data_IF_672547995537
#
_entry.id   IF_672547995537
#
_cell.length_a   1.000
_cell.length_b   1.000
_cell.length_c   1.000
_cell.angle_alpha   90.00
_cell.angle_beta   90.00
_cell.angle_gamma   90.00
#
_symmetry.space_group_name_H-M   'P 1'
#
loop_
_entity.id
_entity.type
_entity.pdbx_description
1 polymer ?
#
# COMPACT_ATOMS: atom_id res chain seq x y z
N UNK A 1 15.53 3.85 3.54
CA UNK A 1 15.56 2.53 2.55
C UNK A 1 14.70 1.45 3.83
N UNK A 2 15.01 1.37 4.92
CA UNK A 2 13.73 0.38 5.74
C UNK A 2 12.56 0.50 5.88
N UNK A 3 11.73 1.49 6.08
CA UNK A 3 10.84 1.75 5.60
C UNK A 3 9.77 1.62 4.66
N UNK A 4 10.56 1.39 3.48
CA UNK A 4 10.35 1.22 1.93
C UNK A 4 9.94 -0.58 1.96
N UNK A 5 10.85 -1.16 2.34
CA UNK A 5 11.49 -2.35 2.67
C UNK A 5 9.94 -3.20 3.51
N UNK A 6 9.81 -2.64 4.85
CA UNK A 6 8.41 -2.64 5.19
C UNK A 6 7.50 -2.94 4.71
N UNK A 7 7.26 -1.30 4.43
CA UNK A 7 5.80 -1.35 3.03
C UNK A 7 6.04 -2.07 2.08
N UNK A 8 6.67 -2.57 1.90
CA UNK A 8 6.88 -3.49 0.62
C UNK A 8 6.36 -4.97 1.08
N UNK A 9 7.18 -5.73 2.01
CA UNK A 9 6.61 -6.49 2.74
C UNK A 9 4.98 -6.81 3.07
N UNK A 10 4.86 -5.55 4.05
CA UNK A 10 3.56 -5.47 4.14
C UNK A 10 2.34 -5.03 3.08
N UNK A 11 2.69 -4.55 1.79
CA UNK A 11 1.67 -5.08 0.67
C UNK A 11 1.41 -6.15 -0.01
N UNK A 12 2.91 -6.83 -0.06
CA UNK A 12 2.74 -8.08 -0.59
C UNK A 12 1.80 -9.27 0.48
N UNK A 13 2.52 -9.03 1.96
CA UNK A 13 2.08 -10.21 3.32
C UNK A 13 0.22 -9.48 2.82
N UNK A 14 -0.10 -8.16 3.22
CA UNK A 14 -1.72 -8.12 3.38
C UNK A 14 -2.12 -8.40 2.13
N UNK A 15 -1.67 -7.96 1.10
CA UNK A 15 -2.32 -8.34 -0.43
C UNK A 15 -2.70 -10.12 -0.66
N UNK A 16 -1.37 -10.83 -0.58
CA UNK A 16 -1.81 -12.04 -0.53
C UNK A 16 -2.63 -12.46 0.42
N UNK A 17 -3.05 -11.93 1.76
CA UNK A 17 -3.78 -12.34 3.02
C UNK A 17 -5.34 -11.73 2.18
N UNK A 18 -5.52 -10.59 1.51
CA UNK A 18 -7.08 -10.06 0.65
C UNK A 18 -6.77 -10.81 -0.30
N UNK A 19 -6.45 -11.83 -0.98
CA UNK A 19 -6.66 -12.43 -2.51
C UNK A 19 -6.55 -11.07 -3.16
N UNK A 20 -5.78 -10.33 -3.07
CA UNK A 20 -5.84 -8.93 -4.37
C UNK A 20 -5.31 -9.57 -5.44
N UNK A 21 -5.46 -9.36 -6.79
CA UNK A 21 -4.84 -9.96 -7.67
C UNK A 21 -3.33 -9.13 -7.83
N UNK A 22 -2.52 -10.08 -7.79
CA UNK A 22 -0.89 -9.79 -7.71
C UNK A 22 -0.50 -8.76 -8.91
N UNK A 23 -1.30 -8.37 -10.05
CA UNK A 23 -1.02 -7.61 -10.86
C UNK A 23 -1.13 -6.25 -10.59
N UNK A 24 -2.11 -6.01 -9.27
CA UNK A 24 -2.10 -4.75 -8.71
C UNK A 24 -1.68 -4.20 -7.39
N UNK A 25 -0.98 -5.28 -6.67
CA UNK A 25 0.08 -5.44 -5.52
C UNK A 25 1.59 -5.27 -6.28
N UNK A 26 1.52 -5.80 -7.66
CA UNK A 26 2.81 -5.17 -8.32
C UNK A 26 3.02 -3.85 -8.41
N UNK A 27 2.05 -3.07 -9.34
CA UNK A 27 1.27 -1.79 -9.81
C UNK A 27 2.03 -0.84 -8.80
N UNK A 28 0.98 -1.59 -7.79
CA UNK A 28 1.09 -0.37 -6.51
C UNK A 28 2.56 -0.13 -5.95
N UNK A 29 3.05 -1.57 -5.83
CA UNK A 29 4.55 -1.75 -5.00
C UNK A 29 5.49 -0.57 -6.02
N UNK A 30 5.75 -1.29 -7.46
CA UNK A 30 6.88 -0.40 -8.58
C UNK A 30 5.84 1.25 -8.69
N UNK A 31 5.08 1.56 -8.26
CA UNK A 31 4.88 3.05 -8.12
C UNK A 31 5.28 3.25 -6.70
N UNK A 32 4.94 2.92 -5.84
CA UNK A 32 5.59 3.63 -4.70
C UNK A 32 7.47 3.26 -4.64
N UNK A 33 7.98 2.68 -5.27
CA UNK A 33 9.27 2.70 -5.13
C UNK A 33 9.79 3.14 -6.40
N UNK A 34 9.14 3.72 -7.38
CA UNK A 34 9.60 5.02 -8.17
C UNK A 34 9.73 5.96 -7.68
N UNK A 35 8.70 6.53 -6.96
CA UNK A 35 8.33 7.66 -6.17
C UNK A 35 9.04 7.90 -5.01
N UNK A 36 9.08 7.03 -4.55
CA UNK A 36 10.95 6.63 -3.46
C UNK A 36 11.84 7.46 -4.02
N UNK A 37 12.77 6.44 -4.95
CA UNK A 37 13.64 6.38 -5.76
C UNK A 37 13.68 7.68 -6.55
N UNK A 38 12.93 9.06 -6.90
CA UNK A 38 13.02 10.03 -7.40
C UNK A 38 12.85 11.04 -6.25
N UNK A 39 12.63 10.73 -5.06
CA UNK A 39 13.02 11.25 -3.71
C UNK A 39 11.94 12.35 -3.34
N UNK A 40 10.55 11.71 -4.00
CA UNK A 40 9.54 12.72 -4.45
C UNK A 40 8.48 12.39 -2.95
N UNK A 41 9.13 11.63 -2.32
CA UNK A 41 8.30 10.83 -0.98
C UNK A 41 8.41 9.92 0.11
N UNK A 42 8.00 10.58 1.12
CA UNK A 42 8.55 8.98 2.17
C UNK A 42 7.32 7.92 1.88
N UNK A 43 8.24 6.55 2.34
CA UNK A 43 7.27 5.57 2.61
C UNK A 43 6.89 5.18 3.86
N UNK A 44 6.94 6.29 4.86
CA UNK A 44 6.30 6.04 5.74
C UNK A 44 4.95 6.26 6.14
N UNK A 45 3.96 6.95 5.42
CA UNK A 45 2.70 7.36 5.38
C UNK A 45 1.89 6.07 4.82
N UNK A 46 2.35 5.57 4.06
CA UNK A 46 2.38 4.22 3.26
C UNK A 46 2.35 3.14 4.21
N UNK A 47 3.18 3.10 4.85
CA UNK A 47 3.13 1.72 5.81
C UNK A 47 2.51 1.91 6.95
N UNK A 48 2.65 3.20 7.36
CA UNK A 48 1.35 3.54 8.76
C UNK A 48 0.16 3.44 8.32
N UNK A 49 -0.44 3.57 7.06
CA UNK A 49 -1.83 3.21 6.54
C UNK A 49 -2.30 1.94 6.51
N UNK A 50 -1.60 1.53 5.71
CA UNK A 50 -1.43 -0.39 5.24
C UNK A 50 -1.41 -0.98 6.96
N UNK A 51 -0.85 -0.73 7.88
CA UNK A 51 -0.79 -1.31 9.22
C UNK A 51 -1.83 -0.84 9.90
N UNK A 52 -2.77 0.80 9.87
CA UNK A 52 -3.79 0.51 11.01
C UNK A 52 -5.05 0.08 9.65
N UNK A 53 -4.92 0.05 8.56
CA UNK A 53 -6.18 -0.33 7.92
C UNK A 53 -6.11 -2.36 8.12
N UNK A 54 -5.41 -2.41 7.97
CA UNK A 54 -4.59 -4.21 7.79
C UNK A 54 -6.07 -4.85 9.01
N UNK A 55 -6.30 -4.57 10.23
CA UNK A 55 -7.15 -5.44 11.21
C UNK A 55 -8.63 -5.38 10.06
N UNK A 56 -8.97 -4.16 9.78
CA UNK A 56 -10.92 -3.83 8.83
C UNK A 56 -10.29 -4.53 7.39
N UNK A 57 -9.48 -4.55 7.10
CA UNK A 57 -9.27 -4.99 5.55
C UNK A 57 -9.68 -6.38 5.42
N UNK A 58 -8.75 -7.33 6.62
CA UNK A 58 -8.73 -8.41 6.91
C UNK A 58 -10.55 -8.88 7.03
N UNK A 59 -11.25 -8.27 7.66
CA UNK A 59 -12.61 -8.67 7.88
C UNK A 59 -13.67 -8.62 6.68
N UNK A 60 -12.78 -7.52 5.92
CA UNK A 60 -13.58 -7.78 4.72
C UNK A 60 -12.57 -8.19 3.27
N UNK A 61 -12.04 -9.58 3.69
CA UNK A 61 -11.33 -10.38 2.57
C UNK A 61 -12.15 -11.26 1.68
N UNK A 62 -13.42 -11.01 2.17
CA UNK A 62 -14.25 -11.91 1.06
C UNK A 62 -15.23 -10.85 0.43
N UNK A 63 -14.88 -9.45 0.58
CA UNK A 63 -15.93 -8.06 -0.38
C UNK A 63 -14.82 -7.66 -1.35
N UNK A 64 -15.46 -7.45 -2.79
CA UNK A 64 -14.73 -7.04 -3.89
C UNK A 64 -14.21 -5.40 -2.55
N UNK A 65 -15.03 -4.67 -2.42
CA UNK A 65 -14.73 -3.58 -1.43
C UNK A 65 -13.09 -3.70 -0.62
N UNK A 66 -12.47 -4.91 -0.35
CA UNK A 66 -11.10 -4.61 -0.11
C UNK A 66 -10.16 -4.20 -1.11
N UNK A 67 -10.08 -4.58 -2.30
CA UNK A 67 -9.73 -4.23 -2.94
C UNK A 67 -9.08 -2.94 -3.16
N UNK A 68 -10.11 -2.47 -3.87
CA UNK A 68 -10.68 -0.65 -3.52
C UNK A 68 -10.07 0.08 -2.60
N UNK A 69 -10.46 -0.76 -1.25
CA UNK A 69 -9.80 0.08 0.38
C UNK A 69 -8.28 -0.15 0.38
N UNK A 70 -7.54 -1.37 -0.14
CA UNK A 70 -6.23 -1.51 -0.16
C UNK A 70 -5.53 -0.40 -0.83
N UNK A 71 -6.26 -0.22 -2.32
CA UNK A 71 -5.59 0.40 -3.26
C UNK A 71 -5.46 1.64 -2.60
N UNK A 72 -6.41 2.37 -2.35
CA UNK A 72 -6.68 3.84 -1.24
C UNK A 72 -5.69 3.94 -0.33
N UNK A 73 -5.65 2.76 0.67
CA UNK A 73 -4.52 2.75 1.62
C UNK A 73 -2.78 3.18 0.86
N UNK A 74 -2.65 2.90 -0.18
CA UNK A 74 -1.49 3.58 -1.08
C UNK A 74 -1.66 4.44 -1.95
N UNK A 75 -2.68 4.71 -2.07
CA UNK A 75 -2.76 6.15 -3.49
C UNK A 75 -3.09 7.60 -2.84
N UNK A 76 -3.63 7.17 -1.45
CA UNK A 76 -3.99 8.37 -0.65
C UNK A 76 -2.66 9.01 0.08
N UNK A 77 -2.15 8.07 0.60
CA UNK A 77 -0.83 8.80 1.23
C UNK A 77 0.10 9.14 0.27
N UNK A 78 0.15 8.19 -0.76
CA UNK A 78 1.19 8.75 -1.62
C UNK A 78 0.60 10.62 -2.87
N UNK A 79 -0.75 10.41 -2.62
CA UNK A 79 -1.21 11.90 -3.20
C UNK A 79 -0.77 12.92 -2.13
N UNK A 80 -0.67 12.65 -0.80
CA UNK A 80 -0.72 13.61 0.01
C UNK A 80 0.16 14.29 0.18
N UNK A 81 1.20 13.37 0.06
CA UNK A 81 2.92 13.43 0.14
C UNK A 81 3.32 14.36 -1.12
N UNK A 82 3.08 13.86 -2.61
CA UNK A 82 3.18 14.48 -3.97
C UNK A 82 2.60 16.01 -3.95
N UNK A 83 1.59 16.26 -3.02
CA UNK A 83 1.01 17.39 -2.96
C UNK A 83 1.48 18.64 -2.08
N UNK A 84 2.23 17.78 -0.87
CA UNK A 84 2.90 18.75 0.31
C UNK A 84 4.39 19.00 -0.17
#
# INVERSE_FOLDING_TARGET
MLPLLAALVFMFGLGKKLLVPVRWTVALSFLLVALYLFGVISAVPVLVTLFVASPFLIHLRYSDKANTLFGLCVVVPLIVEVIR
#
